data_IF_106943764719
#
_entry.id   IF_106943764719
#
_cell.length_a   1.000
_cell.length_b   1.000
_cell.length_c   1.000
_cell.angle_alpha   90.00
_cell.angle_beta   90.00
_cell.angle_gamma   90.00
#
_symmetry.space_group_name_H-M   'P 1'
#
loop_
_entity.id
_entity.type
_entity.pdbx_description
1 polymer ?
#
# COMPACT_ATOMS: atom_id res chain seq x y z
N UNK A 1 12.57 -1.80 -5.56
CA UNK A 1 11.07 -1.94 -4.84
C UNK A 1 10.03 -1.20 -5.74
N UNK A 2 9.56 -0.44 -5.47
CA UNK A 2 8.63 0.03 -6.24
C UNK A 2 8.59 0.16 -7.86
N UNK A 3 9.33 -0.29 -8.48
CA UNK A 3 9.37 -0.83 -10.20
C UNK A 3 9.07 -2.03 -10.29
N UNK A 4 9.65 -2.58 -9.06
CA UNK A 4 9.24 -4.46 -9.16
C UNK A 4 7.44 -4.86 -8.87
N UNK A 5 7.10 -3.39 -8.02
CA UNK A 5 5.59 -3.53 -7.50
C UNK A 5 4.84 -3.37 -8.39
N UNK A 6 5.17 -1.86 -9.33
CA UNK A 6 4.45 -1.80 -10.12
C UNK A 6 4.27 -2.88 -11.87
N UNK A 7 5.58 -2.98 -11.76
CA UNK A 7 5.55 -4.57 -12.89
C UNK A 7 5.17 -5.38 -12.44
N UNK A 8 4.33 -5.51 -11.13
CA UNK A 8 3.42 -7.21 -10.33
C UNK A 8 2.28 -6.73 -10.79
N UNK A 9 2.02 -5.30 -10.34
CA UNK A 9 0.60 -4.49 -10.96
C UNK A 9 -0.17 -4.70 -12.23
N UNK A 10 0.59 -4.40 -13.15
CA UNK A 10 0.78 -4.95 -14.51
C UNK A 10 0.48 -6.44 -14.69
N UNK A 11 1.24 -7.35 -14.13
CA UNK A 11 0.58 -8.79 -14.66
C UNK A 11 -0.75 -9.07 -14.03
N UNK A 12 -0.46 -8.69 -12.51
CA UNK A 12 -1.91 -8.63 -11.88
C UNK A 12 -3.53 -8.93 -12.83
N UNK A 13 -3.06 -7.19 -13.16
CA UNK A 13 -3.97 -6.66 -13.98
C UNK A 13 -4.26 -7.50 -14.64
N UNK A 14 -3.17 -8.04 -15.65
CA UNK A 14 -3.47 -9.23 -17.13
C UNK A 14 -3.96 -10.30 -16.87
N UNK A 15 -3.40 -10.72 -15.67
CA UNK A 15 -3.96 -11.97 -15.26
C UNK A 15 -5.58 -11.99 -14.77
N UNK A 16 -5.87 -10.73 -14.13
CA UNK A 16 -7.72 -10.80 -13.74
C UNK A 16 -7.38 -10.94 -11.87
N UNK A 17 -6.21 -10.77 -11.88
CA UNK A 17 -6.30 -11.25 -10.17
C UNK A 17 -6.24 -9.65 -9.53
N UNK A 18 -7.35 -9.58 -9.36
CA UNK A 18 -7.89 -8.35 -8.25
C UNK A 18 -7.59 -8.28 -7.12
N UNK A 19 -7.48 -9.29 -6.16
CA UNK A 19 -6.89 -8.94 -5.37
C UNK A 19 -6.32 -8.56 -4.83
N UNK A 20 -4.92 -9.25 -5.42
CA UNK A 20 -3.17 -8.89 -5.97
C UNK A 20 -3.07 -7.61 -6.07
N UNK A 21 -4.18 -6.97 -7.24
CA UNK A 21 -3.87 -5.71 -7.98
C UNK A 21 -4.67 -4.68 -6.63
N UNK A 22 -5.30 -4.66 -6.37
CA UNK A 22 -5.93 -4.29 -4.98
C UNK A 22 -5.05 -4.23 -3.80
N UNK A 23 -4.05 -4.71 -3.50
CA UNK A 23 -3.02 -4.44 -2.28
C UNK A 23 -1.54 -4.01 -2.81
N UNK A 24 -1.97 -4.31 -3.86
CA UNK A 24 0.14 -3.69 -4.72
C UNK A 24 -0.57 -2.47 -4.79
N UNK A 25 -1.72 -1.77 -5.40
CA UNK A 25 -2.09 -0.29 -5.03
C UNK A 25 -1.95 0.13 -4.21
N UNK A 26 -2.53 -0.52 -2.98
CA UNK A 26 -2.90 0.20 -1.81
C UNK A 26 -1.13 0.61 -1.24
N UNK A 27 -0.19 -0.04 -1.47
CA UNK A 27 0.89 -0.37 -0.80
C UNK A 27 1.96 0.75 -1.77
N UNK A 28 1.68 1.00 -3.05
CA UNK A 28 2.34 2.05 -3.90
C UNK A 28 1.84 3.18 -3.36
N UNK A 29 0.41 3.41 -2.90
CA UNK A 29 -0.13 4.46 -2.47
C UNK A 29 0.76 4.76 -1.11
N UNK A 30 0.65 4.06 -0.24
CA UNK A 30 1.01 3.87 0.87
C UNK A 30 2.49 4.84 0.88
N UNK A 31 3.62 3.73 0.00
CA UNK A 31 4.53 4.34 -0.31
C UNK A 31 4.58 5.91 -0.90
N UNK A 32 3.73 6.26 -2.11
CA UNK A 32 3.73 7.80 -2.38
C UNK A 32 3.49 8.43 -1.15
N UNK A 33 2.48 8.28 0.04
CA UNK A 33 2.07 9.44 0.92
C UNK A 33 3.08 9.35 1.86
N UNK A 34 4.28 8.67 1.80
CA UNK A 34 5.36 8.52 2.71
C UNK A 34 6.62 8.88 1.79
N UNK A 35 6.57 9.19 0.88
CA UNK A 35 6.92 10.13 -0.02
C UNK A 35 7.25 11.43 0.17
N UNK A 36 5.67 11.73 0.24
CA UNK A 36 4.73 13.35 0.18
C UNK A 36 5.47 14.04 1.56
N UNK A 37 5.76 15.28 0.94
CA UNK A 37 6.24 16.46 1.86
C UNK A 37 4.71 15.94 2.98
N UNK A 38 4.80 16.10 4.44
CA UNK A 38 3.65 17.09 5.18
C UNK A 38 3.23 18.29 4.92
N UNK A 39 2.09 18.26 4.57
CA UNK A 39 0.98 19.04 4.15
C UNK A 39 0.72 19.51 5.19
N UNK A 40 0.52 21.12 5.49
CA UNK A 40 -0.44 21.15 6.71
C UNK A 40 -1.56 21.05 6.49
N UNK A 41 -1.60 20.46 8.02
CA UNK A 41 -2.92 20.19 8.57
C UNK A 41 -4.62 20.12 8.08
N UNK A 42 -5.10 20.17 7.22
CA UNK A 42 -6.24 20.88 6.93
C UNK A 42 -7.28 20.70 6.01
N UNK A 43 -6.93 19.42 5.36
CA UNK A 43 -7.61 19.13 4.22
C UNK A 43 -8.37 18.24 4.15
N UNK A 44 -9.17 17.34 5.41
CA UNK A 44 -10.36 16.37 5.10
C UNK A 44 -11.33 17.13 3.79
N UNK A 45 -11.37 16.15 2.93
CA UNK A 45 -12.57 16.16 1.86
C UNK A 45 -11.93 16.00 0.55
N UNK A 46 -12.54 14.61 0.08
CA UNK A 46 -12.92 14.54 -1.23
C UNK A 46 -12.27 14.84 -2.24
N UNK A 47 -10.95 14.81 -2.77
CA UNK A 47 -10.60 15.56 -4.15
C UNK A 47 -10.36 14.83 -5.43
N UNK A 48 -11.27 14.66 -6.39
CA UNK A 48 -11.83 14.76 -6.96
C UNK A 48 -10.38 14.86 -8.10
N UNK A 49 -9.41 13.62 -8.61
CA UNK A 49 -8.57 13.94 -9.16
C UNK A 49 -8.84 14.80 -10.88
N UNK A 50 -8.36 16.21 -10.79
CA UNK A 50 -7.98 16.93 -11.61
C UNK A 50 -7.06 16.89 -11.82
N UNK A 51 -5.65 16.47 -12.67
CA UNK A 51 -4.73 16.49 -13.85
C UNK A 51 -4.43 17.74 -14.83
N UNK A 52 -4.06 18.68 -13.70
CA UNK A 52 -3.70 20.08 -14.61
C UNK A 52 -2.13 20.68 -13.96
N UNK A 53 -1.79 21.01 -14.70
CA UNK A 53 0.05 21.78 -14.16
C UNK A 53 0.79 20.98 -13.57
N UNK A 54 1.74 21.13 -14.32
CA UNK A 54 3.23 20.74 -13.26
C UNK A 54 3.68 21.90 -12.48
N UNK A 55 5.08 21.53 -12.13
CA UNK A 55 5.80 22.45 -11.06
C UNK A 55 5.73 22.21 -9.88
N UNK A 56 5.48 21.07 -9.48
CA UNK A 56 5.52 20.67 -7.69
C UNK A 56 6.41 19.61 -7.83
N UNK A 57 7.78 19.57 -7.79
CA UNK A 57 8.98 19.21 -8.07
C UNK A 57 9.38 19.50 -6.68
N UNK A 58 8.42 18.64 -5.10
CA UNK A 58 9.04 18.77 -4.08
C UNK A 58 9.82 17.63 -4.06
N UNK A 59 11.46 18.14 -3.44
CA UNK A 59 12.47 17.18 -3.42
C UNK A 59 11.86 15.95 -2.36
N UNK A 60 11.72 14.60 -3.23
CA UNK A 60 11.05 13.77 -2.99
C UNK A 60 12.29 13.06 -2.16
N UNK A 61 11.44 12.84 -0.87
CA UNK A 61 12.30 12.22 0.33
C UNK A 61 13.02 10.49 -0.42
N UNK A 62 14.06 10.56 -0.47
CA UNK A 62 14.38 9.10 -1.13
C UNK A 62 14.21 8.59 0.42
N UNK A 63 13.23 7.74 0.25
CA UNK A 63 13.04 6.30 1.56
C UNK A 63 13.97 5.41 1.49
N UNK A 64 15.10 5.44 2.27
CA UNK A 64 16.37 4.61 2.05
C UNK A 64 15.15 3.16 2.10
N UNK A 65 16.25 2.34 1.62
CA UNK A 65 15.77 0.60 1.82
C UNK A 65 15.27 0.19 2.68
N UNK A 66 15.89 0.65 3.89
CA UNK A 66 15.70 0.66 5.54
C UNK A 66 14.59 0.81 6.17
N UNK A 67 14.03 2.19 5.31
CA UNK A 67 12.87 2.64 5.63
C UNK A 67 11.58 1.94 5.28
N UNK A 68 11.58 1.93 4.01
CA UNK A 68 10.77 1.16 3.19
C UNK A 68 10.57 -0.75 3.63
N UNK A 69 11.48 -1.23 3.82
CA UNK A 69 11.50 -2.40 4.70
C UNK A 69 10.33 -2.22 6.06
N UNK A 70 10.94 -0.88 6.95
CA UNK A 70 9.98 -0.58 8.13
C UNK A 70 8.50 -0.79 7.67
N UNK A 71 8.54 0.32 6.45
CA UNK A 71 7.05 0.59 6.36
C UNK A 71 6.10 -1.32 6.23
N UNK A 72 7.20 -1.99 5.20
CA UNK A 72 6.20 -3.02 4.38
C UNK A 72 5.94 -4.02 6.00
N UNK A 73 6.91 -4.07 6.54
CA UNK A 73 6.75 -4.98 8.41
C UNK A 73 5.45 -4.11 8.89
N UNK A 74 5.31 -3.02 9.27
CA UNK A 74 4.20 -2.41 9.85
C UNK A 74 2.98 -2.75 9.26
N UNK A 75 2.84 -2.85 7.85
CA UNK A 75 2.03 -3.23 7.12
C UNK A 75 1.44 -4.16 6.78
N UNK A 76 2.35 -5.31 7.24
CA UNK A 76 2.27 -6.73 7.44
C UNK A 76 1.50 -6.61 9.23
N UNK A 77 2.28 -6.31 10.35
CA UNK A 77 1.88 -6.73 11.12
C UNK A 77 0.46 -6.00 11.17
N UNK A 78 0.18 -4.81 11.18
CA UNK A 78 -1.22 -4.14 10.63
C UNK A 78 -2.36 -5.36 10.26
N UNK A 79 -2.06 -5.94 9.12
CA UNK A 79 -3.13 -6.78 8.81
C UNK A 79 -2.97 -7.94 9.31
N UNK A 80 -2.08 -8.07 10.13
CA UNK A 80 -2.53 -9.38 10.69
C UNK A 80 -3.42 -9.55 12.08
N UNK A 81 -2.91 -8.05 12.33
CA UNK A 81 -3.62 -7.70 13.64
C UNK A 81 -5.25 -7.82 13.59
N UNK A 82 -5.22 -6.98 12.53
CA UNK A 82 -7.11 -6.40 11.68
C UNK A 82 -7.33 -7.80 11.71
N UNK A 83 -6.68 -8.69 10.71
CA UNK A 83 -7.32 -10.40 10.91
C UNK A 83 -7.83 -11.00 12.00
N UNK A 84 -6.69 -10.83 13.18
CA UNK A 84 -6.98 -11.58 14.58
C UNK A 84 -8.11 -10.87 14.88
N UNK A 85 -8.48 -9.16 14.83
CA UNK A 85 -9.07 -8.74 15.51
C UNK A 85 -10.69 -9.15 14.69
N UNK A 86 -10.85 -9.55 13.34
CA UNK A 86 -12.05 -10.13 12.74
C UNK A 86 -12.19 -11.36 12.93
N UNK A 87 -11.50 -12.10 13.14
CA UNK A 87 -11.64 -13.49 14.11
C UNK A 87 -12.37 -13.56 15.02
N UNK A 88 -11.77 -12.59 16.11
CA UNK A 88 -12.78 -12.30 17.00
C UNK A 88 -14.27 -11.77 16.74
N UNK A 89 -14.32 -11.21 15.90
CA UNK A 89 -15.72 -10.71 15.51
C UNK A 89 -16.52 -12.14 14.77
N UNK A 90 -16.32 -12.93 14.89
CA UNK A 90 -16.61 -14.33 13.79
C UNK A 90 -16.74 -13.95 12.42
N UNK A 91 -15.91 -13.22 11.58
CA UNK A 91 -15.54 -13.10 10.39
C UNK A 91 -14.76 -13.48 9.88
N UNK A 92 -14.36 -14.63 9.79
CA UNK A 92 -13.41 -15.54 9.54
C UNK A 92 -13.24 -15.30 7.97
N UNK A 93 -13.78 -15.10 6.97
CA UNK A 93 -13.33 -15.04 5.98
C UNK A 93 -12.90 -13.95 5.13
N UNK A 94 -12.80 -12.80 5.95
CA UNK A 94 -12.54 -11.20 6.17
C UNK A 94 -11.38 -11.62 6.44
N UNK A 95 -10.66 -11.69 7.90
CA UNK A 95 -9.79 -12.32 8.11
C UNK A 95 -8.69 -13.11 7.30
N UNK A 96 -9.41 -14.08 6.51
CA UNK A 96 -8.54 -15.05 5.57
C UNK A 96 -8.06 -14.44 4.78
N UNK A 97 -9.19 -13.38 3.96
CA UNK A 97 -8.48 -12.31 3.10
C UNK A 97 -7.29 -11.66 4.09
N UNK A 98 -7.60 -10.97 4.76
CA UNK A 98 -6.43 -10.02 5.22
C UNK A 98 -5.30 -10.84 5.14
N UNK A 99 -4.73 -11.72 5.57
CA UNK A 99 -3.67 -12.62 5.77
C UNK A 99 -3.55 -12.76 4.49
N UNK A 100 -4.09 -13.66 3.82
CA UNK A 100 -3.60 -13.36 1.98
C UNK A 100 -3.35 -12.25 1.49
N UNK A 101 -3.95 -11.29 1.95
CA UNK A 101 -2.84 -9.71 1.39
C UNK A 101 -1.72 -9.61 2.30
N UNK A 102 -1.67 -9.78 3.22
CA UNK A 102 -0.36 -9.78 4.00
C UNK A 102 0.77 -11.11 3.20
N UNK A 103 0.58 -12.00 2.74
CA UNK A 103 1.53 -13.26 1.98
C UNK A 103 1.84 -12.18 1.13
N UNK A 104 1.07 -11.52 0.71
CA UNK A 104 1.55 -10.69 -0.97
C UNK A 104 2.02 -9.31 -0.72
N UNK A 105 2.01 -8.71 0.44
CA UNK A 105 3.08 -7.20 1.16
C UNK A 105 4.35 -8.01 1.01
N UNK A 106 4.75 -9.93 1.91
CA UNK A 106 5.71 -9.80 2.55
C UNK A 106 6.48 -10.64 1.24
N UNK A 107 6.12 -10.78 0.48
CA UNK A 107 6.91 -11.11 -0.76
C UNK A 107 8.14 -10.09 -1.25
N UNK A 108 7.33 -8.53 -1.08
CA UNK A 108 8.40 -7.54 -1.32
C UNK A 108 9.63 -7.80 -0.29
N UNK A 109 9.26 -8.29 1.18
CA UNK A 109 10.47 -8.08 2.15
C UNK A 109 11.73 -8.55 1.88
N UNK A 110 11.45 -9.93 1.03
CA UNK A 110 12.74 -10.87 0.48
C UNK A 110 13.37 -10.12 -0.26
#
# INVERSE_FOLDING_TARGET
>A
MKALMRADLSVALKERRADEAKVVRTLIAAIDNAEAPPLPAGHAASVTLRFESGAAEVERLCLSRSHLRRLLRTEIEEREQAAAALDHLNRADRATALRAEALVVRRYLD
#
